data_IF_263567084681
#
_entry.id   IF_263567084681
#
_cell.length_a   1.000
_cell.length_b   1.000
_cell.length_c   1.000
_cell.angle_alpha   90.00
_cell.angle_beta   90.00
_cell.angle_gamma   90.00
#
_symmetry.space_group_name_H-M   'P 1'
#
loop_
_entity.id
_entity.type
_entity.pdbx_description
1 polymer ?
#
# COMPACT_ATOMS: atom_id res chain seq x y z
N UNK A 1 -15.88 18.60 -9.76
CA UNK A 1 -16.00 17.00 -8.81
C UNK A 1 -16.80 16.02 -9.60
N UNK A 2 -17.47 15.96 -10.21
CA UNK A 2 -18.73 15.38 -10.91
C UNK A 2 -17.45 14.56 -12.13
N UNK A 3 -16.82 15.07 -13.10
CA UNK A 3 -15.92 14.81 -13.49
C UNK A 3 -15.15 13.34 -13.08
N UNK A 4 -14.39 13.59 -11.85
CA UNK A 4 -13.64 13.17 -11.61
C UNK A 4 -14.44 11.34 -10.74
N UNK A 5 -15.85 11.36 -10.91
CA UNK A 5 -16.34 9.91 -10.26
C UNK A 5 -16.80 9.54 -11.73
N UNK A 6 -17.28 10.86 -12.34
CA UNK A 6 -18.05 9.81 -13.82
C UNK A 6 -17.31 9.46 -14.81
N UNK A 7 -16.09 9.78 -14.83
CA UNK A 7 -15.15 9.37 -15.59
C UNK A 7 -14.45 7.58 -15.16
N UNK A 8 -14.41 7.45 -14.09
CA UNK A 8 -14.13 5.94 -13.44
C UNK A 8 -15.60 5.27 -13.96
N UNK A 9 -16.32 5.88 -13.51
CA UNK A 9 -17.57 4.86 -13.56
C UNK A 9 -17.93 4.68 -15.18
N UNK A 10 -17.63 5.18 -16.20
CA UNK A 10 -17.67 5.63 -17.26
C UNK A 10 -16.86 4.30 -18.26
N UNK A 11 -16.00 4.72 -17.42
CA UNK A 11 -14.89 3.35 -17.65
C UNK A 11 -15.07 1.98 -17.96
N UNK A 12 -15.60 1.36 -16.32
CA UNK A 12 -14.87 0.60 -15.67
C UNK A 12 -17.29 -0.16 -16.65
N UNK A 13 -17.98 0.42 -16.37
CA UNK A 13 -19.48 0.36 -16.55
C UNK A 13 -20.47 0.77 -17.55
N UNK A 14 -19.81 1.47 -18.45
CA UNK A 14 -19.85 1.56 -20.03
C UNK A 14 -19.40 0.88 -20.97
N UNK A 15 -18.43 -0.08 -20.80
CA UNK A 15 -17.65 -0.95 -21.83
C UNK A 15 -17.67 -2.57 -21.73
N UNK A 16 -17.56 -2.87 -22.00
CA UNK A 16 -17.38 -4.73 -21.92
C UNK A 16 -16.12 -5.21 -20.86
N UNK A 17 -16.38 -6.08 -20.28
CA UNK A 17 -15.10 -6.78 -19.46
C UNK A 17 -13.94 -7.14 -20.33
N UNK A 18 -13.83 -7.40 -21.60
CA UNK A 18 -12.48 -7.25 -22.33
C UNK A 18 -11.88 -6.56 -22.53
N UNK A 19 -12.63 -5.13 -22.88
CA UNK A 19 -12.18 -4.13 -23.59
C UNK A 19 -11.75 -3.60 -21.92
N UNK A 20 -12.29 -3.67 -21.32
CA UNK A 20 -11.62 -2.60 -20.22
C UNK A 20 -10.00 -3.84 -19.75
N UNK A 21 -10.60 -5.23 -19.49
CA UNK A 21 -9.16 -5.75 -19.47
C UNK A 21 -8.15 -5.05 -20.74
N UNK A 22 -8.49 -4.93 -22.17
CA UNK A 22 -7.22 -4.69 -22.66
C UNK A 22 -6.72 -3.57 -22.67
N UNK A 23 -7.64 -2.60 -22.60
CA UNK A 23 -7.44 -1.02 -21.63
C UNK A 23 -6.28 -1.01 -20.53
N UNK A 24 -6.60 -2.09 -19.52
CA UNK A 24 -5.67 -2.08 -18.09
C UNK A 24 -4.83 -2.45 -18.60
N UNK A 25 -4.79 -3.53 -19.91
CA UNK A 25 -2.95 -4.08 -20.10
C UNK A 25 -1.96 -3.40 -21.39
N UNK A 26 -2.85 -2.78 -21.52
CA UNK A 26 -2.15 -1.44 -22.37
C UNK A 26 -1.68 -0.38 -22.12
N UNK A 27 -2.20 -0.46 -20.71
CA UNK A 27 -1.83 1.01 -19.41
C UNK A 27 -2.99 2.37 -20.51
N UNK A 28 -3.62 2.62 -20.96
CA UNK A 28 -3.81 2.76 -22.00
C UNK A 28 -5.31 3.62 -20.86
N UNK A 29 -5.27 4.59 -19.70
CA UNK A 29 -6.02 5.23 -19.30
C UNK A 29 -5.98 6.32 -18.80
N UNK A 30 -7.51 6.91 -18.48
CA UNK A 30 -7.44 8.65 -17.92
C UNK A 30 -6.61 8.54 -16.50
N UNK A 31 -6.41 9.82 -15.98
CA UNK A 31 -5.35 9.70 -14.50
C UNK A 31 -6.44 9.14 -13.69
N UNK A 32 -7.72 9.10 -13.38
CA UNK A 32 -8.91 9.39 -12.82
C UNK A 32 -9.16 7.61 -12.57
N UNK A 33 -9.25 7.22 -13.58
CA UNK A 33 -9.32 5.59 -14.11
C UNK A 33 -7.71 4.33 -13.61
N UNK A 34 -6.80 5.70 -13.62
CA UNK A 34 -5.40 5.20 -12.99
C UNK A 34 -4.93 5.39 -11.83
N UNK A 35 -5.68 6.55 -11.19
CA UNK A 35 -5.87 6.15 -9.79
C UNK A 35 -6.59 5.32 -8.82
N UNK A 36 -7.82 4.97 -9.54
CA UNK A 36 -8.70 3.91 -8.98
C UNK A 36 -8.17 2.50 -8.61
N UNK A 37 -7.25 2.56 -10.34
CA UNK A 37 -6.99 0.55 -10.37
C UNK A 37 -5.15 0.94 -9.15
N UNK A 38 -4.97 1.76 -8.84
CA UNK A 38 -3.72 1.97 -8.23
C UNK A 38 -3.90 2.12 -6.62
N UNK A 39 -5.78 2.82 -6.12
CA UNK A 39 -6.32 2.23 -4.93
C UNK A 39 -7.12 1.18 -5.17
N UNK A 40 -7.22 -0.04 -5.62
CA UNK A 40 -7.67 -1.30 -5.62
C UNK A 40 -6.60 -1.85 -5.13
N UNK A 41 -4.94 -1.55 -5.86
CA UNK A 41 -3.43 -2.43 -5.68
C UNK A 41 -3.52 -2.48 -4.17
N UNK A 42 -3.90 -0.47 -3.87
CA UNK A 42 -3.19 -0.17 -2.60
C UNK A 42 -4.40 -1.18 -1.25
N UNK A 43 -5.17 -1.76 -1.48
CA UNK A 43 -6.31 -2.25 -1.03
C UNK A 43 -5.75 -3.69 -0.79
N UNK A 44 -5.48 -4.07 -1.90
CA UNK A 44 -4.97 -5.74 -2.11
C UNK A 44 -3.31 -6.02 -1.12
N UNK A 45 -2.86 -5.00 -1.44
CA UNK A 45 -1.27 -4.63 -0.83
C UNK A 45 -1.54 -4.88 0.62
N UNK A 46 -2.84 -4.03 1.19
CA UNK A 46 -2.62 -4.06 2.77
C UNK A 46 -3.86 -5.24 3.09
N UNK A 47 -4.33 -5.83 2.32
CA UNK A 47 -5.13 -7.34 2.61
C UNK A 47 -4.09 -8.20 2.27
N UNK A 48 -2.92 -8.04 1.94
CA UNK A 48 -2.00 -9.13 1.94
C UNK A 48 -0.65 -8.93 3.07
N UNK A 49 -0.12 -7.48 3.23
CA UNK A 49 0.56 -7.28 4.37
C UNK A 49 -0.04 -7.56 5.21
N UNK A 50 -1.50 -7.22 5.93
CA UNK A 50 -2.04 -7.74 7.30
C UNK A 50 -1.96 -8.65 7.42
N UNK A 51 -2.69 -9.85 6.29
CA UNK A 51 -2.60 -11.20 6.45
C UNK A 51 -1.36 -12.02 6.62
N UNK A 52 -0.41 -11.47 6.00
CA UNK A 52 1.06 -11.86 5.93
C UNK A 52 1.61 -11.67 7.87
N UNK A 53 1.37 -10.38 7.91
CA UNK A 53 2.08 -9.64 9.92
C UNK A 53 0.96 -11.15 10.24
N UNK A 54 -0.30 -11.47 10.26
CA UNK A 54 -1.05 -12.03 11.12
C UNK A 54 -0.82 -13.53 11.18
N UNK A 55 -0.55 -14.23 10.09
CA UNK A 55 0.27 -15.57 9.81
C UNK A 55 1.56 -15.54 10.44
N UNK A 56 2.73 -14.46 10.02
CA UNK A 56 3.70 -14.66 10.70
C UNK A 56 3.69 -14.45 12.38
N UNK A 57 2.60 -13.60 12.80
CA UNK A 57 2.44 -13.47 14.27
C UNK A 57 1.84 -14.87 14.68
N UNK A 58 1.11 -15.59 14.32
CA UNK A 58 0.27 -16.69 14.28
C UNK A 58 1.48 -18.37 14.74
N UNK A 59 2.55 -18.15 13.74
CA UNK A 59 2.98 -19.56 13.30
C UNK A 59 4.52 -19.56 13.50
N UNK A 60 5.00 -18.55 13.17
CA UNK A 60 6.37 -18.08 13.19
C UNK A 60 7.21 -17.41 13.98
N UNK A 61 6.80 -16.15 14.49
CA UNK A 61 7.39 -14.99 15.35
C UNK A 61 6.23 -14.44 15.92
N UNK A 62 5.94 -15.47 17.46
CA UNK A 62 4.75 -14.74 17.99
C UNK A 62 4.55 -13.67 18.46
N UNK A 63 3.11 -12.68 17.92
CA UNK A 63 3.41 -11.48 18.30
C UNK A 63 1.89 -11.39 18.82
N UNK A 64 0.87 -12.02 19.07
CA UNK A 64 -0.41 -12.42 19.41
C UNK A 64 -0.45 -12.01 21.08
N UNK A 65 -1.61 -11.33 21.85
CA UNK A 65 -1.26 -11.24 23.15
C UNK A 65 -2.00 -12.51 23.69
N UNK A 66 -1.51 -12.76 24.76
CA UNK A 66 -1.81 -14.02 25.68
C UNK A 66 -0.97 -15.52 25.19
N UNK A 67 0.16 -15.13 24.04
CA UNK A 67 0.83 -16.69 23.27
C UNK A 67 2.07 -16.33 24.59
N UNK A 68 2.33 -18.02 24.45
CA UNK A 68 2.86 -18.50 25.94
C UNK A 68 4.28 -18.74 24.66
N UNK A 69 5.46 -18.02 25.27
CA UNK A 69 6.75 -18.51 24.36
C UNK A 69 7.67 -18.77 25.63
N UNK A 70 8.24 -20.51 25.80
CA UNK A 70 9.27 -20.39 26.63
C UNK A 70 8.57 -21.02 27.95
N UNK A 71 7.06 -21.34 28.05
CA UNK A 71 6.28 -21.44 29.35
C UNK A 71 5.79 -20.51 29.94
N UNK A 72 6.11 -19.26 29.71
CA UNK A 72 5.63 -17.92 29.53
C UNK A 72 4.82 -17.18 29.24
N UNK A 73 3.78 -15.97 29.63
CA UNK A 73 3.21 -15.33 28.55
C UNK A 73 4.37 -14.31 27.68
N UNK A 74 3.77 -13.85 26.57
CA UNK A 74 4.85 -13.06 25.97
C UNK A 74 5.02 -11.66 26.42
N UNK A 75 5.48 -11.15 27.18
CA UNK A 75 5.79 -9.73 27.45
C UNK A 75 5.36 -8.91 26.42
N UNK A 76 4.97 -7.66 26.74
CA UNK A 76 4.90 -6.43 25.95
C UNK A 76 5.67 -6.12 25.08
N UNK A 77 6.91 -6.25 25.95
CA UNK A 77 8.42 -5.82 25.35
C UNK A 77 8.99 -6.65 24.02
N UNK A 78 8.15 -8.20 24.25
CA UNK A 78 9.03 -9.05 23.42
C UNK A 78 8.10 -8.86 22.04
N UNK A 79 6.55 -8.72 22.57
CA UNK A 79 5.49 -8.79 21.59
C UNK A 79 5.63 -7.56 20.37
N UNK A 80 6.19 -6.19 21.29
CA UNK A 80 6.50 -5.01 20.08
C UNK A 80 7.47 -5.74 19.62
N UNK A 81 8.85 -6.10 19.60
CA UNK A 81 9.64 -6.25 18.97
C UNK A 81 9.15 -7.50 18.26
N UNK A 82 8.65 -8.70 18.57
CA UNK A 82 8.66 -9.56 17.32
C UNK A 82 7.55 -9.07 16.33
N UNK A 83 6.55 -8.24 16.94
CA UNK A 83 5.12 -7.24 15.53
C UNK A 83 6.26 -6.89 14.91
N UNK A 84 7.66 -5.62 15.21
CA UNK A 84 8.24 -5.34 14.42
C UNK A 84 8.64 -5.92 13.10
N UNK A 85 9.33 -6.59 13.47
CA UNK A 85 10.00 -7.84 12.79
C UNK A 85 8.99 -8.64 11.97
N UNK A 86 8.55 -8.60 11.89
CA UNK A 86 6.81 -9.68 11.48
C UNK A 86 6.13 -8.19 10.55
N UNK A 87 6.08 -6.88 10.78
CA UNK A 87 5.83 -5.78 9.87
C UNK A 87 7.31 -6.07 9.16
N UNK A 88 8.58 -5.87 9.02
CA UNK A 88 9.74 -5.40 8.36
C UNK A 88 9.46 -6.92 7.04
N UNK A 89 9.38 -7.72 7.26
CA UNK A 89 8.92 -8.95 6.69
C UNK A 89 7.92 -8.58 5.55
N UNK A 90 6.51 -8.31 5.98
CA UNK A 90 5.56 -8.42 5.45
C UNK A 90 5.98 -7.03 4.49
N UNK A 91 6.47 -6.01 4.79
CA UNK A 91 6.58 -4.81 4.20
C UNK A 91 7.66 -5.05 3.06
N UNK A 92 8.63 -6.11 3.16
CA UNK A 92 9.50 -6.38 1.90
C UNK A 92 8.96 -7.39 0.87
N UNK A 93 8.03 -8.59 1.38
CA UNK A 93 7.39 -9.32 0.31
C UNK A 93 6.12 -8.19 0.20
N UNK A 94 5.35 -8.23 0.35
CA UNK A 94 4.35 -7.01 -0.01
C UNK A 94 4.87 -5.78 -1.02
N UNK A 95 6.17 -4.80 -0.94
CA UNK A 95 6.54 -4.11 -1.40
C UNK A 95 7.04 -4.60 -3.32
N UNK A 96 7.39 -5.64 -3.31
CA UNK A 96 7.75 -6.50 -4.10
C UNK A 96 6.14 -6.63 -4.89
N UNK A 97 5.30 -7.14 -4.42
CA UNK A 97 4.10 -7.71 -4.82
C UNK A 97 3.90 -6.27 -5.46
N UNK A 98 3.59 -5.32 -4.62
CA UNK A 98 3.03 -3.80 -5.08
C UNK A 98 3.78 -3.55 -6.45
N UNK A 99 5.15 -3.49 -5.95
CA UNK A 99 5.87 -3.22 -7.36
C UNK A 99 5.67 -3.87 -9.07
N UNK A 100 5.34 -5.21 -8.97
CA UNK A 100 4.80 -5.52 -10.06
C UNK A 100 3.16 -5.39 -10.60
N UNK A 101 2.20 -5.18 -9.47
CA UNK A 101 0.88 -4.73 -9.75
C UNK A 101 0.99 -3.54 -10.31
N UNK A 102 1.75 -2.36 -9.50
CA UNK A 102 2.18 -1.15 -10.24
C UNK A 102 2.64 -1.36 -11.79
N UNK A 103 3.50 -1.82 -11.91
CA UNK A 103 4.08 -2.20 -13.10
C UNK A 103 3.03 -2.98 -13.97
N UNK A 104 2.28 -3.67 -13.95
CA UNK A 104 1.38 -4.57 -14.68
C UNK A 104 0.66 -3.68 -14.77
N UNK A 105 -0.16 -3.15 -14.24
CA UNK A 105 -1.69 -2.61 -14.14
C UNK A 105 -1.90 -1.37 -13.91
N UNK A 106 -1.16 -0.62 -13.43
CA UNK A 106 -1.02 1.35 -13.16
C UNK A 106 -0.52 1.84 -14.29
N UNK A 107 1.03 1.65 -14.19
CA UNK A 107 2.24 2.63 -14.68
C UNK A 107 2.89 1.76 -16.02
N UNK A 108 3.18 2.47 -17.05
CA UNK A 108 3.99 2.45 -17.99
C UNK A 108 5.56 2.64 -17.67
N UNK A 109 6.37 1.50 -17.87
CA UNK A 109 7.80 1.36 -18.13
C UNK A 109 8.66 2.28 -18.63
N UNK A 110 9.99 2.33 -18.79
CA UNK A 110 10.91 2.55 -19.42
C UNK A 110 11.41 4.16 -19.01
N UNK A 111 10.91 4.69 -18.05
CA UNK A 111 11.42 5.92 -17.47
C UNK A 111 13.28 5.62 -17.35
N UNK A 112 13.02 4.56 -16.41
CA UNK A 112 14.59 4.12 -15.61
C UNK A 112 14.63 2.50 -16.17
N UNK A 113 15.73 2.18 -15.98
CA UNK A 113 16.16 0.82 -15.89
C UNK A 113 15.25 -0.10 -15.10
N UNK A 114 14.82 -1.41 -15.14
CA UNK A 114 13.76 -2.12 -14.31
C UNK A 114 14.80 -2.19 -12.77
N UNK A 115 16.30 -2.20 -12.49
CA UNK A 115 16.10 -2.29 -10.55
C UNK A 115 16.34 -0.91 -10.40
N UNK A 116 16.78 0.70 -11.01
CA UNK A 116 16.21 1.59 -10.66
C UNK A 116 14.66 2.15 -10.73
N UNK A 117 13.86 1.70 -11.34
CA UNK A 117 12.34 1.91 -10.85
C UNK A 117 11.77 0.76 -9.76
N UNK A 118 12.61 0.16 -9.29
CA UNK A 118 12.51 -0.98 -8.32
C UNK A 118 12.90 -0.10 -6.95
N UNK A 119 14.53 0.22 -6.90
CA UNK A 119 15.00 0.74 -6.38
C UNK A 119 14.19 2.08 -5.71
N UNK A 120 13.61 3.07 -6.95
CA UNK A 120 12.86 4.53 -6.19
C UNK A 120 11.68 4.44 -5.34
N UNK A 121 11.33 2.83 -6.59
CA UNK A 121 9.54 2.76 -5.67
C UNK A 121 9.77 2.02 -4.21
N UNK A 122 10.96 1.10 -3.80
CA UNK A 122 10.93 0.68 -2.69
C UNK A 122 11.22 1.90 -1.64
N UNK A 123 12.03 2.97 -2.18
CA UNK A 123 12.87 3.96 -1.35
C UNK A 123 11.40 5.10 -0.98
N UNK A 124 10.73 5.16 -1.82
CA UNK A 124 9.56 6.12 -2.06
C UNK A 124 8.48 5.45 -0.70
N UNK A 125 8.32 4.40 -1.05
CA UNK A 125 7.61 3.30 0.19
C UNK A 125 7.83 3.26 1.28
N UNK A 126 9.64 3.35 1.64
CA UNK A 126 10.11 3.40 2.82
C UNK A 126 9.72 4.36 3.63
N UNK A 127 9.92 5.32 2.93
CA UNK A 127 9.72 6.35 3.63
C UNK A 127 8.29 7.20 3.85
N UNK A 128 7.35 6.50 3.08
CA UNK A 128 6.23 6.63 3.22
C UNK A 128 5.46 5.74 4.42
N UNK A 129 6.15 4.63 4.61
CA UNK A 129 5.69 4.03 5.74
C UNK A 129 6.08 4.52 6.89
N UNK A 130 7.74 5.42 7.66
CA UNK A 130 8.63 5.80 7.91
C UNK A 130 7.05 6.83 8.72
N UNK A 131 6.89 7.69 7.46
CA UNK A 131 5.75 9.21 7.78
C UNK A 131 4.75 8.60 8.46
N UNK A 132 3.96 7.26 8.00
CA UNK A 132 2.88 7.00 8.37
C UNK A 132 2.90 6.39 9.75
N UNK A 133 3.80 6.24 10.41
CA UNK A 133 3.87 5.39 11.73
C UNK A 133 4.30 6.87 13.03
N UNK A 134 4.95 8.21 11.97
CA UNK A 134 4.84 9.70 12.95
C UNK A 134 3.90 10.12 13.08
N UNK A 135 3.23 10.41 11.44
CA UNK A 135 2.37 11.32 11.50
C UNK A 135 0.59 10.79 11.74
N UNK A 136 0.06 9.48 12.19
CA UNK A 136 -1.04 9.07 12.37
C UNK A 136 -1.15 9.16 13.54
N UNK A 137 0.34 8.75 14.86
CA UNK A 137 -0.06 9.35 16.49
C UNK A 137 0.10 10.36 16.49
N UNK A 138 0.97 11.73 15.99
CA UNK A 138 0.91 13.31 15.83
C UNK A 138 -0.33 13.83 15.57
N UNK A 139 -1.79 13.46 14.48
CA UNK A 139 -3.25 13.57 14.03
C UNK A 139 -3.69 13.62 15.29
N UNK A 140 -3.81 12.33 16.00
CA UNK A 140 -4.53 12.13 17.49
C UNK A 140 -3.61 13.25 18.44
N UNK A 141 -2.42 13.59 18.75
CA UNK A 141 -2.18 14.21 19.80
C UNK A 141 -2.51 15.78 19.91
N UNK A 142 -2.30 15.93 18.99
CA UNK A 142 -2.00 17.52 18.71
C UNK A 142 -3.78 17.54 18.46
N UNK A 143 -4.39 17.12 17.90
CA UNK A 143 -5.89 17.29 16.97
C UNK A 143 -6.81 16.77 17.74
N UNK A 144 -6.78 15.77 18.58
CA UNK A 144 -7.90 15.13 19.34
C UNK A 144 -9.03 14.12 18.57
N UNK A 145 -8.21 14.18 16.94
CA UNK A 145 -9.25 13.26 16.06
C UNK A 145 -9.60 11.69 16.50
N UNK A 146 -10.45 11.45 16.15
CA UNK A 146 -11.03 10.01 16.16
C UNK A 146 -9.49 9.11 15.50
N UNK A 147 -9.42 8.37 16.82
CA UNK A 147 -8.25 7.32 15.79
C UNK A 147 -8.00 6.74 14.47
N UNK A 148 -9.72 6.38 14.38
CA UNK A 148 -10.03 5.87 13.21
C UNK A 148 -10.42 6.54 11.40
N UNK A 149 -10.43 7.72 12.11
CA UNK A 149 -10.73 8.90 11.00
C UNK A 149 -8.85 9.33 10.80
N UNK A 150 -7.71 9.55 12.04
CA UNK A 150 -6.51 9.63 11.59
C UNK A 150 -6.19 8.76 10.78
N UNK A 151 -6.46 7.25 11.01
CA UNK A 151 -5.93 6.01 10.20
C UNK A 151 -6.40 5.81 8.82
N UNK A 152 -7.69 6.69 8.80
CA UNK A 152 -7.87 5.83 7.23
C UNK A 152 -7.27 7.69 6.23
N UNK A 153 -7.63 8.88 7.16
CA UNK A 153 -6.54 9.95 6.14
C UNK A 153 -5.34 10.00 6.35
N UNK A 154 -4.20 9.26 7.35
CA UNK A 154 -3.50 9.19 6.91
C UNK A 154 -3.05 7.74 5.93
N UNK A 155 -3.96 7.11 5.38
CA UNK A 155 -3.19 6.28 4.51
C UNK A 155 -4.07 6.44 3.15
N UNK A 156 -5.02 7.37 3.25
CA UNK A 156 -5.45 8.10 1.98
C UNK A 156 -4.40 9.03 1.76
N UNK A 157 -4.04 9.67 2.82
CA UNK A 157 -2.83 10.84 2.06
C UNK A 157 -1.42 10.03 1.44
N UNK A 158 -1.03 9.37 2.42
CA UNK A 158 -0.10 8.49 1.84
C UNK A 158 -0.47 7.97 0.49
N UNK A 159 -1.18 7.51 0.00
CA UNK A 159 -1.50 6.46 -1.13
C UNK A 159 -1.46 7.70 -2.48
N UNK A 160 -1.69 8.59 -1.97
CA UNK A 160 -2.13 10.26 -3.09
C UNK A 160 -0.81 10.57 -3.15
N UNK A 161 0.12 10.85 -1.66
CA UNK A 161 1.87 11.34 -2.00
C UNK A 161 2.43 9.79 -2.78
N UNK A 162 2.61 8.52 -2.84
CA UNK A 162 2.82 7.30 -3.57
C UNK A 162 2.85 7.46 -4.69
N UNK A 163 1.47 7.98 -5.53
CA UNK A 163 0.81 7.81 -6.59
C UNK A 163 1.35 8.91 -7.43
N UNK A 164 1.33 10.00 -6.98
CA UNK A 164 1.88 11.37 -8.00
C UNK A 164 3.73 11.18 -7.59
N UNK A 165 4.55 10.37 -6.49
CA UNK A 165 5.62 10.45 -6.23
C UNK A 165 6.20 9.28 -7.64
N UNK A 166 5.61 8.18 -7.14
CA UNK A 166 5.41 7.34 -8.41
C UNK A 166 5.46 7.65 -9.95
N UNK A 167 4.17 8.24 -10.16
CA UNK A 167 3.61 9.16 -11.50
C UNK A 167 4.78 9.72 -12.21
N UNK A 168 5.39 11.15 -11.42
CA UNK A 168 6.33 11.73 -11.95
C UNK A 168 7.73 11.54 -11.79
N UNK A 169 8.68 10.57 -10.78
CA UNK A 169 9.90 10.56 -10.85
C UNK A 169 9.84 8.97 -10.61
N UNK A 170 8.85 8.01 -10.70
CA UNK A 170 9.52 6.61 -10.98
C UNK A 170 9.49 6.01 -12.30
N UNK A 171 8.00 5.94 -13.02
CA UNK A 171 7.82 5.38 -14.05
C UNK A 171 7.28 6.50 -15.38
N UNK A 172 7.14 6.04 -16.68
CA UNK A 172 6.58 7.10 -17.12
C UNK A 172 5.16 7.13 -17.08
N UNK A 173 4.89 8.28 -17.03
CA UNK A 173 3.29 8.91 -17.41
C UNK A 173 3.27 10.05 -16.20
#
# INVERSE_FOLDING_TARGET
MLKLIQEPLQFFFGQSPSEVWRRLRERDMPWTVQLCVYGVCGVLATVISVGQVMLLSRYVIPAYEGMMVHGAEITDGLRAKNLLINNTIAFLTTNVIVYFLNVLLVFKRGRHHPWAEFFFFTLINAISFVLSQVAGPWLVKEFGVPTNVAILSNAVFAALINFIARKFFVFKG
#
